data_IF_200228341372
#
_entry.id   IF_200228341372
#
_cell.length_a   1.000
_cell.length_b   1.000
_cell.length_c   1.000
_cell.angle_alpha   90.00
_cell.angle_beta   90.00
_cell.angle_gamma   90.00
#
_symmetry.space_group_name_H-M   'P 1'
#
loop_
_entity.id
_entity.type
_entity.pdbx_description
1 polymer ?
#
# COMPACT_ATOMS: atom_id res chain seq x y z
N UNK A 1 8.53 -8.94 -2.96
CA UNK A 1 7.48 -8.78 -3.22
C UNK A 1 7.81 -7.93 -4.72
N UNK A 2 7.63 -8.82 -5.89
CA UNK A 2 7.51 -7.89 -7.28
C UNK A 2 6.85 -7.22 -7.69
N UNK A 3 7.46 -5.95 -7.73
CA UNK A 3 6.58 -4.72 -7.90
C UNK A 3 5.69 -4.54 -8.65
N UNK A 4 6.02 -5.22 -10.22
CA UNK A 4 5.27 -5.85 -11.58
C UNK A 4 3.97 -6.48 -10.95
N UNK A 5 3.96 -7.36 -9.99
CA UNK A 5 3.09 -8.39 -9.60
C UNK A 5 2.33 -7.60 -8.63
N UNK A 6 2.54 -6.56 -7.75
CA UNK A 6 1.50 -5.88 -6.84
C UNK A 6 0.14 -6.07 -7.34
N UNK A 7 -0.18 -5.73 -8.78
CA UNK A 7 -1.46 -5.62 -8.93
C UNK A 7 -2.21 -6.76 -8.84
N UNK A 8 -1.41 -7.77 -9.53
CA UNK A 8 -1.67 -9.11 -9.39
C UNK A 8 -2.35 -9.98 -8.22
N UNK A 9 -1.30 -9.26 -7.20
CA UNK A 9 -1.57 -9.85 -5.66
C UNK A 9 -2.68 -8.95 -5.11
N UNK A 10 -3.24 -7.67 -5.62
CA UNK A 10 -4.07 -7.10 -4.80
C UNK A 10 -5.11 -7.71 -5.33
N UNK A 11 -5.51 -8.07 -6.86
CA UNK A 11 -6.58 -8.74 -7.34
C UNK A 11 -7.21 -10.06 -6.78
N UNK A 12 -5.69 -10.83 -6.78
CA UNK A 12 -5.83 -12.25 -5.74
C UNK A 12 -6.40 -12.11 -4.06
N UNK A 13 -6.41 -10.93 -3.52
CA UNK A 13 -6.70 -10.47 -2.54
C UNK A 13 -7.98 -9.87 -2.51
N UNK A 14 -8.76 -9.44 -3.55
CA UNK A 14 -9.75 -9.33 -3.52
C UNK A 14 -10.54 -10.37 -4.18
N UNK A 15 -10.27 -11.30 -5.03
CA UNK A 15 -11.14 -12.50 -4.90
C UNK A 15 -11.14 -13.79 -4.31
N UNK A 16 -10.16 -13.74 -3.16
CA UNK A 16 -10.55 -13.77 -2.00
C UNK A 16 -11.43 -13.44 -0.88
N UNK A 17 -11.25 -12.42 -0.97
CA UNK A 17 -12.34 -11.62 -0.25
C UNK A 17 -13.78 -11.41 -0.45
N UNK A 18 -13.59 -11.53 -1.91
CA UNK A 18 -15.34 -12.32 -2.68
C UNK A 18 -15.97 -13.20 -2.41
N UNK A 19 -15.09 -14.23 -2.23
CA UNK A 19 -15.22 -15.24 -2.05
C UNK A 19 -15.97 -15.91 -0.42
N UNK A 20 -15.16 -15.25 0.65
CA UNK A 20 -15.61 -15.24 1.64
C UNK A 20 -17.05 -14.24 2.22
N UNK A 21 -16.84 -13.56 1.67
CA UNK A 21 -18.49 -12.45 1.38
C UNK A 21 -19.51 -13.44 0.98
N UNK A 22 -19.83 -14.21 -0.76
CA UNK A 22 -20.36 -14.81 -1.12
C UNK A 22 -21.30 -16.18 -0.36
N UNK A 23 -20.92 -15.89 0.96
CA UNK A 23 -22.41 -16.94 2.03
C UNK A 23 -21.81 -16.22 3.76
N UNK A 24 -21.66 -15.09 3.03
CA UNK A 24 -21.95 -14.57 4.86
C UNK A 24 -23.34 -13.70 4.92
N UNK A 25 -23.52 -13.27 5.90
CA UNK A 25 -25.21 -12.69 6.60
C UNK A 25 -24.81 -11.05 5.80
N UNK A 26 -26.56 -10.67 5.43
CA UNK A 26 -26.28 -9.28 4.67
C UNK A 26 -25.66 -8.12 5.32
N UNK A 27 -25.86 -8.19 6.93
CA UNK A 27 -24.93 -6.87 7.14
C UNK A 27 -23.36 -6.89 6.65
N UNK A 28 -22.75 -8.30 6.83
CA UNK A 28 -21.38 -8.13 6.21
C UNK A 28 -21.15 -7.93 4.55
N UNK A 29 -22.16 -8.76 3.62
CA UNK A 29 -22.30 -8.42 2.58
C UNK A 29 -22.20 -6.78 2.12
N UNK A 30 -23.29 -6.48 3.01
CA UNK A 30 -23.51 -4.46 2.83
C UNK A 30 -22.18 -3.78 3.08
N UNK A 31 -21.56 -4.40 4.48
CA UNK A 31 -20.29 -3.83 4.70
C UNK A 31 -19.40 -3.60 3.34
N UNK A 32 -19.03 -4.94 2.91
CA UNK A 32 -18.44 -5.58 2.06
C UNK A 32 -18.67 -4.31 0.40
N UNK A 33 -19.66 -4.49 -0.25
CA UNK A 33 -20.19 -3.61 -1.14
C UNK A 33 -20.01 -2.14 -1.29
N UNK A 34 -20.40 -1.44 0.35
CA UNK A 34 -20.72 -0.32 0.51
C UNK A 34 -19.21 0.42 0.58
N UNK A 35 -18.29 -0.13 1.45
CA UNK A 35 -16.81 0.32 2.07
C UNK A 35 -15.67 -0.77 1.59
N UNK A 36 -15.53 -2.08 1.89
CA UNK A 36 -14.44 -2.86 1.69
C UNK A 36 -14.23 -2.68 -0.08
N UNK A 37 -15.42 -3.32 -1.28
CA UNK A 37 -14.70 -3.13 -2.46
C UNK A 37 -13.94 -2.13 -2.97
N UNK A 38 -14.49 -0.91 -2.64
CA UNK A 38 -13.37 0.59 -3.08
C UNK A 38 -12.07 0.33 -2.36
N UNK A 39 -11.91 -0.17 -1.06
CA UNK A 39 -10.71 -0.69 -0.64
C UNK A 39 -10.11 -1.61 -1.47
N UNK A 40 -10.21 -2.61 -1.83
CA UNK A 40 -9.64 -3.56 -2.47
C UNK A 40 -9.59 -3.65 -3.91
N UNK A 41 -10.75 -2.22 -4.38
CA UNK A 41 -10.89 -2.28 -6.03
C UNK A 41 -9.05 -1.98 -6.54
N UNK A 42 -8.11 -0.98 -5.54
CA UNK A 42 -7.18 -0.49 -6.75
C UNK A 42 -5.99 -0.50 -5.71
N UNK A 43 -4.40 -0.67 -6.44
CA UNK A 43 -3.95 -0.39 -5.45
C UNK A 43 -3.33 1.52 -5.15
N UNK A 44 -3.28 1.69 -3.89
CA UNK A 44 -3.92 3.15 -3.97
C UNK A 44 -2.31 3.52 -3.10
N UNK A 45 -1.78 4.80 -3.91
CA UNK A 45 -0.44 5.37 -3.31
C UNK A 45 -1.28 6.34 -2.21
N UNK A 46 -0.41 6.09 -1.18
CA UNK A 46 -0.92 6.88 -0.41
C UNK A 46 0.09 7.60 0.64
N UNK A 47 0.28 8.93 0.20
CA UNK A 47 1.69 9.53 0.95
C UNK A 47 2.28 9.73 2.23
N UNK A 48 0.72 9.46 2.92
CA UNK A 48 0.91 9.03 4.38
C UNK A 48 1.93 7.51 4.89
N UNK A 49 2.32 6.75 4.03
CA UNK A 49 3.17 5.70 4.34
C UNK A 49 4.31 6.09 4.23
N UNK A 50 4.64 7.30 3.66
CA UNK A 50 6.49 8.01 3.64
C UNK A 50 6.43 8.72 5.31
N UNK A 51 5.62 9.01 5.87
CA UNK A 51 5.70 9.55 7.60
C UNK A 51 5.28 8.37 8.43
N UNK A 52 4.28 7.55 8.29
CA UNK A 52 4.05 6.33 8.75
C UNK A 52 3.95 5.28 8.69
N UNK A 53 4.89 4.05 8.47
CA UNK A 53 4.41 2.67 7.30
C UNK A 53 3.45 1.98 8.18
N UNK A 54 2.93 2.39 9.33
CA UNK A 54 1.91 2.10 9.88
C UNK A 54 0.25 3.05 9.30
N UNK A 55 0.72 3.47 8.60
CA UNK A 55 -0.36 4.27 7.66
C UNK A 55 -1.46 4.86 7.95
N UNK A 56 -1.39 5.22 9.37
CA UNK A 56 -2.65 5.25 10.21
C UNK A 56 -3.81 4.38 10.05
N UNK A 57 -3.73 3.10 10.87
CA UNK A 57 -5.45 2.29 10.61
C UNK A 57 -6.47 2.61 10.80
N UNK A 58 -6.88 4.31 9.80
CA UNK A 58 -7.78 4.68 9.72
C UNK A 58 -9.03 4.59 9.22
N UNK A 59 -9.38 3.79 8.44
CA UNK A 59 -10.35 3.30 7.10
C UNK A 59 -11.23 1.81 7.61
N UNK A 60 -10.74 1.01 6.62
CA UNK A 60 -11.93 0.10 6.71
C UNK A 60 -11.58 -0.75 8.07
N UNK A 61 -10.26 -1.20 7.95
CA UNK A 61 -9.89 -2.32 9.22
C UNK A 61 -10.74 -1.58 10.47
N UNK A 62 -10.82 -0.32 11.03
CA UNK A 62 -11.19 0.47 11.96
C UNK A 62 -12.27 0.26 12.48
N UNK A 63 -13.16 0.23 10.85
CA UNK A 63 -14.39 0.31 11.01
C UNK A 63 -14.93 -1.05 11.59
N UNK A 64 -14.25 -2.54 10.64
CA UNK A 64 -14.56 -3.72 10.85
C UNK A 64 -14.21 -4.13 11.96
N UNK A 65 -13.26 -3.75 12.93
CA UNK A 65 -12.54 -4.27 13.90
C UNK A 65 -14.08 -3.72 14.85
N UNK A 66 -14.35 -2.95 14.79
CA UNK A 66 -15.30 -2.04 15.60
C UNK A 66 -16.91 -2.65 15.18
N UNK A 67 -16.92 -2.78 13.72
CA UNK A 67 -18.53 -3.76 13.93
C UNK A 67 -18.18 -5.19 14.06
N UNK A 68 -17.00 -6.24 14.25
CA UNK A 68 -16.82 -6.79 14.66
C UNK A 68 -17.59 -8.07 15.88
N UNK A 69 -17.82 -7.00 17.43
CA UNK A 69 -19.01 -7.43 17.81
C UNK A 69 -20.17 -7.48 18.10
N UNK A 70 -20.57 -6.98 17.06
CA UNK A 70 -21.85 -6.87 16.38
C UNK A 70 -22.37 -7.81 15.63
N UNK A 71 -21.31 -8.44 14.77
CA UNK A 71 -21.53 -9.69 13.99
C UNK A 71 -21.81 -11.18 14.31
N UNK A 72 -22.41 -11.66 14.13
CA UNK A 72 -23.05 -13.37 14.07
C UNK A 72 -22.04 -13.63 14.84
N UNK A 73 -21.89 -14.73 15.59
CA UNK A 73 -20.40 -15.84 15.36
C UNK A 73 -20.07 -15.95 14.59
N UNK A 74 -20.79 -17.18 13.55
CA UNK A 74 -20.36 -17.49 12.04
C UNK A 74 -19.67 -16.41 11.12
N UNK A 75 -19.54 -15.21 11.40
CA UNK A 75 -19.19 -14.09 10.60
C UNK A 75 -17.99 -13.32 11.08
N UNK A 76 -17.86 -13.48 12.80
CA UNK A 76 -16.73 -13.52 12.89
C UNK A 76 -15.55 -13.86 12.95
N UNK A 77 -15.66 -14.84 11.95
CA UNK A 77 -14.42 -15.56 11.48
C UNK A 77 -14.13 -14.96 10.26
N UNK A 78 -14.94 -14.74 9.50
CA UNK A 78 -14.84 -14.42 8.20
C UNK A 78 -14.10 -12.81 8.61
N UNK A 79 -14.81 -11.88 8.93
CA UNK A 79 -14.66 -10.93 9.69
C UNK A 79 -13.20 -10.92 9.79
N UNK A 80 -12.23 -11.95 10.53
CA UNK A 80 -11.25 -11.77 11.19
C UNK A 80 -9.98 -12.43 9.60
N UNK A 81 -10.60 -12.73 9.12
CA UNK A 81 -10.23 -13.32 8.05
C UNK A 81 -10.15 -11.88 6.58
N UNK A 82 -10.99 -11.33 6.76
CA UNK A 82 -11.27 -10.09 5.75
C UNK A 82 -10.20 -8.99 6.30
N UNK A 83 -9.76 -8.81 7.49
CA UNK A 83 -8.87 -7.99 8.45
C UNK A 83 -7.61 -8.40 8.33
N UNK A 84 -7.45 -9.38 8.44
CA UNK A 84 -6.31 -9.91 7.82
C UNK A 84 -5.45 -9.56 6.19
N UNK A 85 -6.73 -9.89 5.65
CA UNK A 85 -6.67 -9.61 4.09
C UNK A 85 -6.58 -8.05 3.38
N UNK A 86 -7.05 -7.27 4.41
CA UNK A 86 -6.81 -5.84 4.48
C UNK A 86 -5.35 -5.59 4.80
N UNK A 87 -5.18 -6.23 6.00
CA UNK A 87 -3.70 -5.78 6.59
C UNK A 87 -2.56 -6.12 5.56
N UNK A 88 -2.51 -7.16 4.95
CA UNK A 88 -1.79 -7.77 4.11
C UNK A 88 -1.61 -6.37 2.99
N UNK A 89 -3.02 -6.47 2.53
CA UNK A 89 -2.54 -5.43 1.10
C UNK A 89 -2.14 -3.92 1.57
N UNK A 90 -2.30 -3.63 3.02
CA UNK A 90 -1.68 -2.41 3.29
C UNK A 90 -0.21 -1.82 3.33
N UNK A 91 0.28 -3.21 3.91
CA UNK A 91 1.80 -3.75 3.20
C UNK A 91 2.12 -3.73 2.26
N UNK A 92 1.20 -4.57 1.57
CA UNK A 92 1.97 -4.40 -0.65
C UNK A 92 1.94 -2.75 -0.70
N UNK A 93 0.63 -1.85 -0.32
CA UNK A 93 0.24 -1.25 -0.40
C UNK A 93 1.48 0.27 -0.63
N UNK A 94 2.36 0.51 0.93
CA UNK A 94 3.42 0.90 1.84
C UNK A 94 4.71 0.57 0.85
N UNK A 95 5.08 -0.80 0.78
CA UNK A 95 5.95 -1.33 -0.06
C UNK A 95 6.29 -1.23 -1.28
N UNK A 96 4.77 -0.62 -2.75
CA UNK A 96 4.83 -0.34 -3.85
C UNK A 96 5.08 0.99 -3.36
N UNK A 97 4.69 2.00 -2.70
CA UNK A 97 4.88 3.24 -2.38
C UNK A 97 6.38 4.02 -2.18
N UNK A 98 7.26 2.85 -1.26
CA UNK A 98 8.45 3.69 -0.93
C UNK A 98 9.82 2.55 -2.02
N UNK A 99 9.31 1.60 -2.49
CA UNK A 99 9.93 1.18 -3.71
C UNK A 99 9.81 2.23 -5.01
N UNK A 100 8.46 2.64 -5.37
CA UNK A 100 8.44 3.91 -6.39
C UNK A 100 9.67 4.90 -5.76
N UNK A 101 9.57 5.54 -5.31
CA UNK A 101 9.83 6.47 -4.28
C UNK A 101 11.46 6.38 -4.75
N UNK A 102 11.59 5.46 -3.95
CA UNK A 102 13.34 4.82 -4.23
C UNK A 102 13.57 5.04 -5.33
N UNK A 103 13.01 4.34 -6.45
CA UNK A 103 13.20 4.14 -7.82
C UNK A 103 13.41 5.72 -8.35
N UNK A 104 12.15 6.82 -8.35
CA UNK A 104 12.18 7.62 -8.97
C UNK A 104 13.40 8.67 -7.95
N UNK A 105 13.66 8.52 -6.92
CA UNK A 105 14.85 9.57 -6.00
C UNK A 105 16.27 9.05 -6.50
N UNK A 106 16.50 7.74 -7.07
CA UNK A 106 17.55 6.99 -7.62
C UNK A 106 17.86 8.05 -8.95
N UNK A 107 16.95 7.64 -9.79
CA UNK A 107 17.03 8.54 -11.13
C UNK A 107 17.11 9.86 -11.54
N UNK A 108 16.94 10.52 -10.03
CA UNK A 108 16.83 11.92 -10.32
C UNK A 108 18.59 12.22 -9.59
N UNK A 109 19.09 11.40 -8.27
CA UNK A 109 19.74 11.76 -7.59
C UNK A 109 21.13 11.25 -8.59
N UNK A 110 21.07 10.49 -9.18
CA UNK A 110 22.09 9.72 -10.07
C UNK A 110 23.11 11.15 -11.12
N UNK A 111 21.85 12.04 -11.91
CA UNK A 111 22.58 12.91 -12.68
C UNK A 111 22.82 14.08 -11.78
N UNK A 112 22.38 14.19 -10.58
CA UNK A 112 22.61 15.60 -9.63
C UNK A 112 24.14 15.17 -9.33
N UNK A 113 24.27 13.97 -9.12
CA UNK A 113 25.75 13.68 -8.38
C UNK A 113 26.93 13.72 -9.86
N UNK A 114 26.39 12.83 -10.56
CA UNK A 114 26.94 13.40 -11.68
C UNK A 114 27.90 14.97 -11.92
N UNK A 115 26.90 15.71 -12.51
CA UNK A 115 26.60 17.26 -12.17
C UNK A 115 27.86 17.77 -11.37
N UNK A 116 27.60 17.54 -9.77
CA UNK A 116 28.65 17.93 -8.70
C UNK A 116 29.73 17.53 -8.96
N UNK A 117 30.05 16.20 -9.78
CA UNK A 117 31.45 15.55 -10.14
C UNK A 117 32.23 16.90 -10.86
N UNK A 118 31.21 16.65 -12.13
CA UNK A 118 31.61 17.62 -12.83
C UNK A 118 32.17 19.01 -12.65
N UNK A 119 31.26 19.61 -11.71
CA UNK A 119 31.66 21.30 -11.04
C UNK A 119 32.78 21.17 -10.46
N UNK A 120 32.88 20.24 -9.40
CA UNK A 120 34.19 19.85 -8.52
C UNK A 120 35.96 19.86 -9.53
N UNK A 121 35.15 19.26 -10.60
CA UNK A 121 36.40 18.67 -11.56
C UNK A 121 36.83 20.31 -12.27
N UNK A 122 35.86 20.86 -12.72
CA UNK A 122 36.08 22.23 -13.28
C UNK A 122 36.76 22.84 -12.16
N UNK A 123 36.46 23.11 -11.21
CA UNK A 123 36.88 23.59 -9.80
C UNK A 123 38.34 23.49 -9.68
N UNK A 124 38.65 21.92 -9.45
CA UNK A 124 39.95 21.76 -9.20
C UNK A 124 40.72 22.52 -10.40
N UNK A 125 40.37 22.13 -11.95
CA UNK A 125 41.36 22.32 -12.80
C UNK A 125 41.34 24.20 -13.32
N UNK A 126 40.43 24.64 -12.76
CA UNK A 126 40.47 26.28 -12.68
C UNK A 126 40.92 26.75 -11.80
N UNK A 127 41.35 26.08 -11.08
CA UNK A 127 42.96 26.14 -9.62
C UNK A 127 43.92 25.77 -10.03
N UNK A 128 44.36 24.61 -10.82
CA UNK A 128 45.25 24.25 -11.21
C UNK A 128 46.01 24.90 -12.28
N UNK A 129 45.14 25.71 -13.45
CA UNK A 129 45.76 26.55 -14.42
C UNK A 129 45.88 28.38 -14.47
N UNK A 130 45.32 28.11 -13.30
CA UNK A 130 44.88 29.84 -12.80
C UNK A 130 46.20 30.24 -11.77
#
# INVERSE_FOLDING_TARGET
VIYERIPELVEALRQRAEGLTEGASEPLQELWRHRLRRHFARPRRRWIFLVDVTGGTRGPERELRFLRPLLPDEDRARADELLALAATKQELDAHFTLQRLLKGWLTLHVPVAFLLIALVLVHVASVLYF
#
